data_IF_399034973312
#
_entry.id   IF_399034973312
#
_cell.length_a   1.000
_cell.length_b   1.000
_cell.length_c   1.000
_cell.angle_alpha   90.00
_cell.angle_beta   90.00
_cell.angle_gamma   90.00
#
_symmetry.space_group_name_H-M   'P 1'
#
loop_
_entity.id
_entity.type
_entity.pdbx_description
1 polymer ?
#
# COMPACT_ATOMS: atom_id res chain seq x y z
N UNK A 1 -9.28 -20.08 19.30
CA UNK A 1 -7.92 -18.84 18.78
C UNK A 1 -7.17 -20.07 17.63
N UNK A 2 -7.41 -19.38 16.06
CA UNK A 2 -6.43 -20.41 15.52
C UNK A 2 -4.97 -19.83 15.44
N UNK A 3 -4.27 -20.96 15.89
CA UNK A 3 -2.83 -20.69 15.67
C UNK A 3 -2.04 -20.45 14.03
N UNK A 4 -2.91 -20.43 12.95
CA UNK A 4 -2.31 -19.94 11.74
C UNK A 4 -1.08 -18.75 11.70
N UNK A 5 -1.29 -17.74 12.43
CA UNK A 5 0.35 -16.96 12.00
C UNK A 5 1.43 -17.04 12.73
N UNK A 6 1.30 -18.57 12.92
CA UNK A 6 3.09 -19.23 13.05
C UNK A 6 3.65 -20.10 12.30
N UNK A 7 2.52 -20.42 10.68
CA UNK A 7 2.92 -21.10 9.78
C UNK A 7 4.08 -20.43 9.34
N UNK A 8 5.38 -20.86 9.18
CA UNK A 8 6.33 -20.57 8.36
C UNK A 8 6.62 -21.38 7.47
N UNK A 9 5.99 -19.95 6.40
CA UNK A 9 5.98 -20.59 4.55
C UNK A 9 7.48 -20.41 4.23
N UNK A 10 8.32 -21.60 3.84
CA UNK A 10 9.20 -21.04 3.23
C UNK A 10 9.11 -20.64 1.70
N UNK A 11 9.55 -19.85 0.61
CA UNK A 11 9.13 -19.89 -0.69
C UNK A 11 10.23 -20.73 -1.13
N UNK A 12 9.47 -21.68 -2.29
CA UNK A 12 10.14 -23.10 -2.66
C UNK A 12 11.32 -22.82 -3.55
N UNK A 13 10.81 -21.52 -4.59
CA UNK A 13 11.61 -20.89 -5.65
C UNK A 13 11.06 -19.01 -6.19
N UNK A 14 11.84 -18.64 -6.42
CA UNK A 14 11.50 -17.87 -7.04
C UNK A 14 12.19 -17.51 -8.88
N UNK A 15 11.59 -17.37 -9.41
CA UNK A 15 11.30 -17.49 -10.83
C UNK A 15 11.47 -15.81 -11.28
N UNK A 16 12.90 -15.32 -11.98
CA UNK A 16 13.06 -14.19 -11.97
C UNK A 16 12.81 -14.29 -13.58
N UNK A 17 11.61 -13.94 -13.98
CA UNK A 17 11.31 -13.51 -15.85
C UNK A 17 9.91 -12.88 -15.70
N UNK A 18 9.43 -12.86 -16.79
CA UNK A 18 8.30 -11.56 -16.94
C UNK A 18 6.97 -12.28 -15.88
N UNK A 19 6.72 -11.23 -15.52
CA UNK A 19 5.32 -11.75 -14.52
C UNK A 19 3.82 -12.08 -15.10
N UNK A 20 3.95 -12.41 -16.50
CA UNK A 20 2.86 -12.73 -17.08
C UNK A 20 3.69 -13.83 -17.84
N UNK A 21 3.85 -14.50 -17.81
CA UNK A 21 4.65 -16.02 -18.49
C UNK A 21 2.90 -16.91 -18.53
N UNK A 22 2.33 -17.94 -19.25
CA UNK A 22 1.51 -18.51 -19.71
C UNK A 22 0.89 -19.35 -19.02
N UNK A 23 1.87 -19.69 -17.77
CA UNK A 23 1.91 -20.68 -16.07
C UNK A 23 0.77 -19.82 -15.59
N UNK A 24 1.05 -18.53 -15.32
CA UNK A 24 0.56 -17.27 -14.85
C UNK A 24 -1.05 -17.47 -15.06
N UNK A 25 -1.71 -17.70 -16.23
CA UNK A 25 -2.88 -17.51 -16.87
C UNK A 25 -3.31 -18.81 -16.62
N UNK A 26 -2.62 -20.03 -16.71
CA UNK A 26 -3.46 -21.51 -16.52
C UNK A 26 -3.76 -21.35 -14.88
N UNK A 27 -2.92 -20.92 -14.05
CA UNK A 27 -2.73 -20.71 -12.90
C UNK A 27 -4.56 -20.25 -12.16
N UNK A 28 -4.20 -18.68 -12.99
CA UNK A 28 -5.58 -17.95 -12.38
C UNK A 28 -6.59 -18.26 -13.30
N UNK A 29 -6.79 -19.22 -14.32
CA UNK A 29 -8.17 -20.02 -14.55
C UNK A 29 -8.23 -20.65 -13.55
N UNK A 30 -7.63 -21.19 -13.11
CA UNK A 30 -8.19 -22.16 -12.59
C UNK A 30 -9.00 -21.74 -11.05
N UNK A 31 -7.87 -20.95 -10.51
CA UNK A 31 -9.09 -20.29 -9.20
C UNK A 31 -9.59 -18.97 -9.44
N UNK A 32 -10.31 -18.76 -10.26
CA UNK A 32 -11.72 -17.44 -10.96
C UNK A 32 -12.80 -18.12 -10.19
N UNK A 33 -12.59 -19.18 -9.58
CA UNK A 33 -14.28 -19.77 -8.71
C UNK A 33 -13.94 -20.24 -7.23
N UNK A 34 -12.26 -19.23 -6.44
CA UNK A 34 -12.02 -19.72 -5.17
C UNK A 34 -12.76 -18.14 -4.61
N UNK A 35 -13.12 -17.17 -4.92
CA UNK A 35 -13.87 -16.08 -4.83
C UNK A 35 -12.66 -14.89 -4.18
N UNK A 36 -11.40 -15.64 -5.27
CA UNK A 36 -10.15 -14.43 -4.81
C UNK A 36 -9.61 -12.97 -5.29
N UNK A 37 -10.20 -11.78 -4.76
CA UNK A 37 -10.19 -10.76 -5.51
C UNK A 37 -9.13 -10.85 -6.62
N UNK A 38 -9.38 -10.31 -7.66
CA UNK A 38 -8.44 -10.03 -8.53
C UNK A 38 -7.49 -8.88 -8.02
N UNK A 39 -5.66 -9.28 -7.70
CA UNK A 39 -5.09 -8.52 -8.00
C UNK A 39 -5.72 -7.18 -8.49
N UNK A 40 -6.21 -6.17 -8.04
CA UNK A 40 -6.50 -4.61 -7.86
C UNK A 40 -5.46 -4.08 -9.18
N UNK A 41 -5.67 -4.51 -10.77
CA UNK A 41 -5.13 -4.33 -11.92
C UNK A 41 -5.60 -2.92 -12.10
N UNK A 42 -5.77 -1.66 -11.10
CA UNK A 42 -6.11 -0.46 -11.46
C UNK A 42 -6.14 0.34 -10.54
N UNK A 43 -5.21 0.28 -9.57
CA UNK A 43 -4.44 1.57 -9.05
C UNK A 43 -3.61 1.82 -10.19
N UNK A 44 -3.20 3.24 -11.08
CA UNK A 44 -2.43 3.37 -11.78
C UNK A 44 -1.40 4.46 -10.75
N UNK A 45 -1.55 4.86 -8.93
CA UNK A 45 -1.18 5.18 -8.30
C UNK A 45 0.00 4.52 -8.03
N UNK A 46 1.28 5.17 -8.30
CA UNK A 46 2.43 4.44 -7.72
C UNK A 46 2.84 3.87 -6.15
N UNK A 47 3.75 3.21 -6.26
CA UNK A 47 3.93 2.47 -4.74
C UNK A 47 4.12 4.02 -3.89
N UNK A 48 4.85 4.29 -4.23
CA UNK A 48 4.92 5.82 -3.06
C UNK A 48 3.48 6.24 -2.60
N UNK A 49 2.56 6.90 -3.89
CA UNK A 49 1.04 7.19 -3.97
C UNK A 49 0.46 6.04 -2.78
N UNK A 50 0.53 4.43 -2.25
CA UNK A 50 -0.17 3.63 -1.53
C UNK A 50 0.73 3.76 -0.49
N UNK A 51 1.88 4.29 -0.26
CA UNK A 51 3.12 4.47 0.67
C UNK A 51 2.72 6.06 1.73
N UNK A 52 1.75 6.79 0.87
CA UNK A 52 1.89 8.19 1.07
C UNK A 52 1.45 7.66 2.40
N UNK A 53 2.21 8.47 3.84
CA UNK A 53 1.48 8.36 4.86
C UNK A 53 0.69 9.67 5.17
N UNK A 54 -0.71 9.06 5.17
CA UNK A 54 -1.58 10.20 5.92
C UNK A 54 -1.31 10.92 6.93
N UNK A 55 -1.11 12.05 7.07
CA UNK A 55 -1.00 12.73 8.49
C UNK A 55 -1.96 12.56 9.43
N UNK A 56 -1.19 12.88 10.65
CA UNK A 56 -2.29 12.23 11.82
C UNK A 56 -2.58 13.74 11.95
N UNK A 57 -4.28 13.59 12.86
CA UNK A 57 -5.02 14.77 12.69
C UNK A 57 -4.01 15.79 13.14
N UNK A 58 -3.38 15.30 14.95
CA UNK A 58 -2.40 16.22 15.41
C UNK A 58 -1.27 17.10 14.58
N UNK A 59 -1.07 16.59 13.60
CA UNK A 59 0.07 16.88 12.44
C UNK A 59 -0.48 17.97 11.80
N UNK A 60 -1.41 18.03 11.42
CA UNK A 60 -2.53 18.45 10.68
C UNK A 60 -2.29 19.88 11.29
N UNK A 61 -3.00 19.79 12.79
CA UNK A 61 -3.52 20.56 13.71
C UNK A 61 -1.75 21.62 13.89
N UNK A 62 -0.86 20.84 13.82
CA UNK A 62 0.28 21.40 14.12
C UNK A 62 0.73 22.70 13.17
N UNK A 63 0.74 21.92 11.89
CA UNK A 63 1.24 22.97 10.84
C UNK A 63 -0.04 23.93 10.58
N UNK A 64 -1.01 23.84 11.05
CA UNK A 64 -1.84 25.10 10.85
C UNK A 64 -1.60 26.34 11.92
N UNK A 65 -1.22 25.67 13.20
CA UNK A 65 -0.52 26.37 14.37
C UNK A 65 0.78 26.99 13.82
N UNK A 66 1.62 26.39 13.57
CA UNK A 66 2.69 27.18 12.42
C UNK A 66 2.60 28.20 11.75
N UNK A 67 1.49 28.01 10.67
CA UNK A 67 1.72 28.77 9.97
C UNK A 67 0.74 29.86 10.36
N UNK A 68 -0.03 29.93 11.20
CA UNK A 68 -0.89 31.09 11.84
C UNK A 68 0.06 32.04 12.38
N UNK A 69 1.25 31.64 13.06
CA UNK A 69 2.14 32.02 14.38
C UNK A 69 2.83 32.59 13.17
N UNK A 70 3.66 32.17 12.08
CA UNK A 70 4.64 32.75 11.46
C UNK A 70 3.89 33.90 10.53
N UNK A 71 2.49 34.07 10.17
CA UNK A 71 1.73 35.10 9.94
C UNK A 71 1.91 36.04 10.99
N UNK A 72 0.72 35.98 12.57
CA UNK A 72 1.28 36.66 13.47
C UNK A 72 2.89 37.38 13.49
N UNK A 73 3.82 36.77 13.55
CA UNK A 73 5.50 37.57 13.45
C UNK A 73 5.56 38.43 12.16
N UNK A 74 5.22 38.11 10.99
CA UNK A 74 5.13 39.11 10.21
C UNK A 74 4.11 40.32 10.37
N UNK A 75 3.33 40.36 11.24
CA UNK A 75 2.41 41.69 11.43
C UNK A 75 3.27 42.41 12.52
N UNK A 76 4.35 41.66 13.26
CA UNK A 76 5.07 42.41 14.18
C UNK A 76 5.88 43.27 14.01
N UNK A 77 6.59 42.72 13.20
CA UNK A 77 7.90 43.15 12.65
C UNK A 77 7.37 44.33 11.42
#
# INVERSE_FOLDING_TARGET
MSNAWNQTHRMKRLAVGPMTTPEYNEWWVRRINDNIPKPIQGNNQSIEEHLRVVPSELEIIRQDFERRNAELEKKIE
#
